data_IF_486846203224
#
_entry.id   IF_486846203224
#
_cell.length_a   1.000
_cell.length_b   1.000
_cell.length_c   1.000
_cell.angle_alpha   90.00
_cell.angle_beta   90.00
_cell.angle_gamma   90.00
#
_symmetry.space_group_name_H-M   'P 1'
#
loop_
_entity.id
_entity.type
_entity.pdbx_description
1 polymer ?
#
# COMPACT_ATOMS: atom_id res chain seq x y z
N UNK A 1 0.84 -16.84 -0.17
CA UNK A 1 0.10 -16.42 0.77
C UNK A 1 0.60 -16.10 2.02
N UNK A 2 1.05 -15.09 2.41
CA UNK A 2 1.84 -14.80 3.46
C UNK A 2 0.66 -13.92 4.09
N UNK A 3 0.24 -14.60 6.01
CA UNK A 3 -0.84 -14.01 6.56
C UNK A 3 0.03 -12.65 6.93
N UNK A 4 -0.86 -11.57 7.02
CA UNK A 4 -0.76 -10.42 7.79
C UNK A 4 -1.32 -10.63 9.36
N UNK A 5 -0.77 -10.80 10.13
CA UNK A 5 -0.80 -10.69 11.77
C UNK A 5 0.71 -10.65 12.06
N UNK A 6 1.22 -9.73 12.38
CA UNK A 6 2.46 -9.84 13.53
C UNK A 6 2.92 -8.00 13.72
N UNK A 7 2.15 -7.00 13.69
CA UNK A 7 2.21 -5.44 14.30
C UNK A 7 1.22 -5.26 15.32
N UNK A 8 1.42 -5.85 16.57
CA UNK A 8 0.87 -5.14 17.97
C UNK A 8 1.90 -4.55 18.34
N UNK A 9 1.29 -3.10 18.03
CA UNK A 9 2.34 -2.01 18.80
C UNK A 9 1.59 -2.05 20.37
N UNK A 10 2.38 -2.81 21.91
CA UNK A 10 1.85 -2.53 22.91
C UNK A 10 2.08 -1.46 24.08
N UNK A 11 1.10 -0.28 24.32
CA UNK A 11 1.20 0.43 24.92
C UNK A 11 1.42 0.28 26.32
N UNK A 12 1.88 -0.67 26.80
CA UNK A 12 1.99 -0.78 28.52
C UNK A 12 3.12 -0.01 29.47
N UNK A 13 3.51 0.84 29.41
CA UNK A 13 4.63 1.66 30.68
C UNK A 13 4.24 2.76 31.02
N UNK A 14 3.92 2.26 32.03
CA UNK A 14 4.08 3.12 33.62
C UNK A 14 3.00 2.94 34.47
N UNK A 15 3.33 1.81 35.19
CA UNK A 15 3.34 1.39 36.75
C UNK A 15 3.42 1.90 37.65
N UNK A 16 2.47 2.03 38.89
CA UNK A 16 2.84 2.24 40.66
C UNK A 16 3.41 3.27 40.98
N UNK A 17 2.68 4.08 41.44
CA UNK A 17 2.20 4.27 43.23
C UNK A 17 3.12 5.21 44.23
N UNK A 18 3.09 5.87 44.60
CA UNK A 18 3.32 6.23 46.19
C UNK A 18 1.86 6.44 46.83
N UNK A 19 1.18 6.14 47.94
CA UNK A 19 0.67 6.46 48.92
C UNK A 19 1.05 7.40 49.89
N UNK A 20 -0.12 8.34 50.32
CA UNK A 20 0.02 8.81 51.62
C UNK A 20 -1.28 9.97 51.64
N UNK A 21 -2.35 9.22 52.57
CA UNK A 21 -3.54 9.92 53.02
C UNK A 21 -2.91 10.67 53.89
N UNK A 22 -3.58 11.92 54.26
CA UNK A 22 -4.13 12.59 55.32
C UNK A 22 -4.82 13.39 54.62
N UNK A 23 -6.39 13.92 56.30
CA UNK A 23 -7.57 14.08 55.64
C UNK A 23 -8.08 15.91 56.15
N UNK A 24 -8.91 16.32 55.85
CA UNK A 24 -9.38 17.28 55.82
C UNK A 24 -9.53 18.88 55.57
N UNK A 25 -10.40 19.25 54.67
CA UNK A 25 -11.65 19.97 55.16
C UNK A 25 -12.34 20.47 54.01
N UNK A 26 -13.96 20.81 54.60
CA UNK A 26 -14.98 21.06 53.97
C UNK A 26 -15.16 22.01 52.90
N UNK A 27 -15.96 22.59 51.71
CA UNK A 27 -16.78 23.32 51.71
C UNK A 27 -15.89 23.29 49.99
N UNK A 28 -16.93 23.26 48.81
CA UNK A 28 -18.41 24.04 48.87
C UNK A 28 -19.16 23.65 48.20
N UNK A 29 -20.53 23.57 47.36
CA UNK A 29 -21.51 22.95 46.77
C UNK A 29 -20.71 23.71 45.15
N UNK A 30 -21.08 23.19 43.81
CA UNK A 30 -22.34 23.24 43.50
C UNK A 30 -21.78 22.45 42.20
N UNK A 31 -23.21 21.85 42.00
CA UNK A 31 -23.75 21.14 40.33
C UNK A 31 -23.02 21.53 39.28
N UNK A 32 -22.61 19.84 38.97
CA UNK A 32 -22.84 19.20 37.86
C UNK A 32 -23.85 19.54 37.02
N UNK A 33 -23.72 20.96 36.05
CA UNK A 33 -24.52 21.03 35.15
C UNK A 33 -23.48 20.07 33.71
N UNK A 34 -23.74 19.62 33.01
CA UNK A 34 -23.12 19.16 31.84
C UNK A 34 -23.01 20.38 30.87
N UNK A 35 -21.41 20.71 30.81
CA UNK A 35 -21.66 22.16 29.89
C UNK A 35 -21.83 21.36 28.98
N UNK A 36 -23.55 22.65 28.57
CA UNK A 36 -23.83 22.82 27.21
C UNK A 36 -23.06 23.44 26.21
N UNK A 37 -22.29 22.57 25.10
CA UNK A 37 -21.57 22.88 24.19
C UNK A 37 -22.68 23.34 23.54
N UNK A 38 -22.48 25.27 23.85
CA UNK A 38 -23.02 25.55 22.59
C UNK A 38 -22.62 25.94 21.57
N UNK A 39 -22.93 25.47 20.37
CA UNK A 39 -22.62 26.36 19.03
C UNK A 39 -22.79 27.48 18.63
N UNK A 40 -21.82 28.02 19.47
CA UNK A 40 -21.18 29.65 19.31
C UNK A 40 -21.47 29.70 18.01
N UNK A 41 -21.90 30.52 17.01
CA UNK A 41 -21.71 30.93 16.25
C UNK A 41 -20.99 32.08 15.79
N UNK A 42 -19.66 32.62 15.32
CA UNK A 42 -18.97 33.30 14.93
C UNK A 42 -18.83 33.88 13.41
N UNK A 43 -19.81 35.49 12.97
CA UNK A 43 -20.07 35.34 11.70
C UNK A 43 -17.90 35.67 11.47
N UNK A 44 -17.32 35.12 10.26
CA UNK A 44 -16.59 35.83 9.90
C UNK A 44 -16.83 36.85 8.53
N UNK A 45 -15.97 37.41 8.28
CA UNK A 45 -16.05 38.31 7.13
C UNK A 45 -15.08 37.43 5.91
N UNK A 46 -15.61 37.72 5.20
CA UNK A 46 -15.01 37.31 3.43
C UNK A 46 -13.33 37.38 3.55
N UNK A 47 -13.22 38.79 3.65
CA UNK A 47 -11.34 38.92 3.46
C UNK A 47 -11.21 38.13 4.46
N UNK A 48 -11.46 38.20 5.69
CA UNK A 48 -10.67 37.42 6.71
C UNK A 48 -10.36 35.64 6.16
N UNK A 49 -11.30 34.93 5.63
CA UNK A 49 -11.30 34.06 5.32
C UNK A 49 -10.43 33.35 3.53
N UNK A 50 -10.29 34.38 2.86
CA UNK A 50 -10.25 34.29 1.13
C UNK A 50 -8.95 33.69 1.70
N UNK A 51 -7.74 33.70 2.26
CA UNK A 51 -6.35 32.93 2.06
C UNK A 51 -6.43 31.36 2.38
N UNK A 52 -7.47 31.60 3.31
CA UNK A 52 -7.76 30.04 3.67
C UNK A 52 -8.74 29.40 2.94
N UNK A 53 -9.78 29.99 2.41
CA UNK A 53 -10.32 29.49 1.35
C UNK A 53 -9.67 29.10 0.10
N UNK A 54 -9.01 30.19 -0.40
CA UNK A 54 -8.11 29.86 -1.84
C UNK A 54 -6.90 28.79 -1.48
N UNK A 55 -5.87 28.59 -0.49
CA UNK A 55 -5.57 27.62 0.19
C UNK A 55 -6.15 26.20 0.37
N UNK A 56 -7.27 26.27 0.68
CA UNK A 56 -8.04 24.85 1.12
C UNK A 56 -8.34 24.25 -0.70
N UNK A 57 -9.07 25.05 -2.00
CA UNK A 57 -8.88 24.89 -3.03
C UNK A 57 -7.80 24.43 -3.90
N UNK A 58 -6.96 25.43 -3.52
CA UNK A 58 -6.20 24.80 -3.89
C UNK A 58 -5.06 23.10 -3.63
N UNK A 59 -5.54 22.76 -2.34
CA UNK A 59 -5.11 21.16 -1.79
C UNK A 59 -6.34 20.83 -2.40
N UNK A 60 -7.36 20.85 -2.49
CA UNK A 60 -8.61 20.34 -3.17
C UNK A 60 -8.23 19.39 -5.03
N UNK A 61 -7.52 21.05 -5.27
CA UNK A 61 -6.85 20.95 -7.03
C UNK A 61 -5.53 19.75 -6.93
N UNK A 62 -5.50 19.87 -6.01
CA UNK A 62 -3.84 19.08 -6.05
C UNK A 62 -4.26 17.28 -5.60
N UNK A 63 -5.14 17.12 -4.74
CA UNK A 63 -5.51 15.97 -4.57
C UNK A 63 -6.46 15.35 -5.87
N UNK A 64 -7.23 15.94 -6.49
CA UNK A 64 -8.39 15.74 -7.78
C UNK A 64 -6.96 15.29 -9.13
N UNK A 65 -5.90 16.23 -9.08
CA UNK A 65 -4.82 15.98 -10.05
C UNK A 65 -4.10 14.26 -9.52
N UNK A 66 -3.84 14.28 -8.47
CA UNK A 66 -2.86 13.54 -7.33
C UNK A 66 -3.77 11.72 -8.35
N UNK A 67 -5.11 11.85 -7.19
CA UNK A 67 -6.23 10.70 -7.47
C UNK A 67 -6.63 9.98 -9.36
N UNK A 68 -6.20 11.46 -9.77
CA UNK A 68 -5.91 11.18 -11.56
C UNK A 68 -5.16 11.07 -12.09
N UNK A 69 -3.51 11.00 -11.67
CA UNK A 69 -2.32 10.59 -11.74
C UNK A 69 -2.07 9.17 -11.67
N UNK A 70 -2.36 8.69 -10.13
CA UNK A 70 -2.65 7.33 -9.53
C UNK A 70 -3.43 6.53 -10.41
N UNK A 71 -4.70 6.59 -10.64
CA UNK A 71 -5.89 6.15 -11.50
C UNK A 71 -5.14 5.52 -13.09
N UNK A 72 -4.50 6.58 -13.89
CA UNK A 72 -3.63 6.67 -15.21
C UNK A 72 -2.38 5.45 -14.80
N UNK A 73 -1.66 5.87 -13.60
CA UNK A 73 -0.17 4.91 -13.22
C UNK A 73 -1.01 3.20 -13.27
N UNK A 74 -2.08 3.46 -12.77
CA UNK A 74 -2.32 2.15 -12.25
C UNK A 74 -2.89 0.94 -13.76
N UNK A 75 -4.18 2.04 -14.78
CA UNK A 75 -4.17 1.18 -15.53
C UNK A 75 -3.14 0.94 -16.15
N UNK A 76 -2.24 1.86 -16.76
CA UNK A 76 -0.84 1.43 -17.83
C UNK A 76 -0.19 0.25 -16.83
N UNK A 77 -0.01 0.33 -15.64
CA UNK A 77 0.59 -1.01 -15.29
C UNK A 77 -0.09 -2.32 -14.87
N UNK A 78 -1.14 -2.39 -15.14
CA UNK A 78 -2.56 -3.27 -15.52
C UNK A 78 -2.24 -3.88 -17.33
N UNK A 79 -1.66 -2.90 -17.92
CA UNK A 79 -1.65 -3.43 -19.26
C UNK A 79 0.22 -3.76 -19.67
N UNK A 80 0.87 -2.90 -18.97
CA UNK A 80 2.40 -4.05 -19.05
C UNK A 80 2.43 -5.17 -18.28
N UNK A 81 1.26 -5.71 -16.78
CA UNK A 81 1.42 -6.78 -16.67
C UNK A 81 0.40 -7.63 -17.38
N UNK A 82 -0.43 -7.08 -18.22
CA UNK A 82 -0.90 -7.87 -19.31
C UNK A 82 -0.20 -8.19 -20.65
N UNK A 83 0.38 -7.51 -20.69
CA UNK A 83 1.87 -7.39 -21.88
C UNK A 83 2.73 -8.66 -21.50
N UNK A 84 3.11 -8.51 -19.84
CA UNK A 84 4.37 -9.65 -19.61
C UNK A 84 4.11 -10.70 -19.53
N UNK A 85 2.46 -11.03 -19.00
CA UNK A 85 1.80 -12.36 -18.92
C UNK A 85 1.56 -13.14 -20.39
N UNK A 86 1.62 -12.46 -21.42
CA UNK A 86 1.15 -13.27 -22.84
C UNK A 86 2.80 -13.18 -23.01
N UNK A 87 3.68 -12.26 -23.08
CA UNK A 87 4.81 -12.67 -23.32
C UNK A 87 5.53 -14.33 -22.70
N UNK A 88 5.00 -13.77 -21.41
CA UNK A 88 5.78 -15.03 -20.90
C UNK A 88 5.07 -16.61 -21.58
N UNK A 89 3.73 -16.27 -21.73
CA UNK A 89 2.87 -17.59 -22.14
C UNK A 89 3.46 -18.07 -23.43
N UNK A 90 3.93 -17.19 -23.97
CA UNK A 90 4.33 -17.20 -25.62
C UNK A 90 5.38 -17.99 -25.63
N UNK A 91 6.84 -17.58 -24.58
CA UNK A 91 7.81 -17.67 -24.80
C UNK A 91 7.86 -18.99 -24.13
N UNK A 92 6.91 -19.69 -23.38
CA UNK A 92 6.75 -20.99 -22.85
C UNK A 92 6.12 -21.96 -24.08
N UNK A 93 5.08 -21.11 -24.54
CA UNK A 93 4.67 -22.19 -25.52
C UNK A 93 6.16 -22.69 -26.72
N UNK A 94 6.57 -21.52 -26.76
CA UNK A 94 7.44 -21.69 -28.05
C UNK A 94 9.18 -22.37 -27.37
N UNK A 95 9.20 -22.73 -26.45
CA UNK A 95 9.98 -23.28 -25.80
C UNK A 95 9.45 -24.83 -25.85
N UNK A 96 8.35 -25.25 -25.77
CA UNK A 96 8.08 -26.48 -25.81
C UNK A 96 7.54 -26.79 -27.18
N UNK A 97 7.60 -25.98 -28.20
CA UNK A 97 7.80 -26.99 -29.61
C UNK A 97 8.71 -26.49 -30.28
N UNK A 98 9.90 -25.81 -28.99
CA UNK A 98 11.67 -26.39 -29.86
C UNK A 98 12.06 -27.85 -28.70
N UNK A 99 11.53 -27.92 -27.61
CA UNK A 99 11.75 -29.13 -27.31
C UNK A 99 11.58 -30.43 -28.10
N UNK A 100 9.98 -30.27 -28.62
CA UNK A 100 9.04 -31.52 -29.59
C UNK A 100 10.34 -31.78 -30.46
N UNK A 101 10.67 -30.23 -31.17
CA UNK A 101 11.29 -29.96 -32.16
C UNK A 101 12.89 -30.92 -32.08
N UNK A 102 13.57 -30.16 -31.40
CA UNK A 102 14.84 -31.06 -30.97
C UNK A 102 14.75 -32.55 -30.86
N UNK A 103 13.31 -33.12 -30.58
CA UNK A 103 13.06 -34.80 -30.40
C UNK A 103 13.75 -34.72 -28.63
N UNK A 104 13.58 -34.11 -27.60
CA UNK A 104 14.12 -34.27 -26.69
C UNK A 104 13.22 -35.13 -25.72
N UNK A 105 13.36 -35.94 -25.02
CA UNK A 105 12.69 -36.84 -24.06
C UNK A 105 11.33 -36.01 -23.40
N UNK A 106 10.57 -36.27 -23.61
CA UNK A 106 9.18 -35.47 -22.67
C UNK A 106 9.32 -36.28 -21.09
N UNK A 107 9.47 -37.18 -21.38
CA UNK A 107 9.52 -38.14 -19.65
C UNK A 107 10.93 -37.64 -18.51
N UNK A 108 11.32 -36.45 -19.23
CA UNK A 108 12.94 -35.79 -18.44
C UNK A 108 13.04 -34.68 -18.25
N UNK A 109 13.06 -34.18 -17.38
CA UNK A 109 13.22 -32.69 -17.03
C UNK A 109 14.02 -31.91 -17.81
N UNK A 110 14.06 -30.59 -18.01
CA UNK A 110 15.02 -30.39 -18.84
C UNK A 110 14.57 -28.72 -18.33
N UNK A 111 16.04 -27.79 -18.39
CA UNK A 111 15.93 -26.58 -18.06
C UNK A 111 16.62 -25.85 -19.28
N UNK A 112 15.60 -24.36 -20.31
CA UNK A 112 16.46 -23.95 -21.08
C UNK A 112 16.83 -22.52 -20.98
N UNK A 113 18.33 -22.41 -20.79
CA UNK A 113 19.06 -21.56 -20.83
C UNK A 113 18.83 -20.46 -21.92
N UNK A 114 18.58 -19.22 -21.60
CA UNK A 114 18.46 -18.33 -23.04
C UNK A 114 19.92 -17.82 -23.04
N UNK A 115 20.02 -17.37 -24.25
CA UNK A 115 21.27 -16.27 -24.33
C UNK A 115 21.13 -15.03 -23.83
N UNK A 116 22.06 -14.56 -23.35
CA UNK A 116 21.85 -13.15 -23.11
C UNK A 116 22.40 -11.83 -23.85
N UNK A 117 22.67 -12.70 -25.44
CA UNK A 117 22.79 -11.59 -26.33
C UNK A 117 22.38 -12.10 -27.35
N UNK A 118 21.77 -11.68 -28.40
CA UNK A 118 21.52 -12.53 -29.92
C UNK A 118 22.95 -12.85 -30.74
N UNK A 119 22.39 -14.03 -31.29
CA UNK A 119 23.89 -14.60 -31.79
C UNK A 119 24.15 -15.84 -31.30
N UNK A 120 24.21 -15.51 -29.60
CA UNK A 120 24.48 -17.05 -28.40
C UNK A 120 24.32 -17.72 -28.57
N UNK A 121 24.47 -18.93 -28.39
CA UNK A 121 23.30 -20.63 -28.43
C UNK A 121 22.88 -19.94 -27.19
N UNK A 122 21.76 -20.88 -26.98
CA UNK A 122 20.72 -21.19 -25.88
C UNK A 122 21.35 -22.87 -25.70
N UNK A 123 20.76 -23.61 -24.33
CA UNK A 123 21.29 -24.90 -24.17
C UNK A 123 19.82 -25.55 -23.25
N UNK A 124 19.54 -26.74 -23.67
CA UNK A 124 18.18 -27.58 -22.80
C UNK A 124 19.41 -27.93 -21.85
N UNK A 125 19.58 -27.93 -20.28
CA UNK A 125 20.09 -28.88 -19.07
C UNK A 125 19.34 -29.71 -18.67
N UNK A 126 19.66 -30.88 -18.59
CA UNK A 126 18.98 -31.85 -17.91
C UNK A 126 19.04 -31.62 -16.09
N UNK A 127 17.72 -31.40 -15.79
CA UNK A 127 17.65 -31.26 -14.39
C UNK A 127 17.83 -32.83 -13.67
N UNK A 128 18.71 -33.63 -13.09
CA UNK A 128 18.68 -34.48 -12.45
C UNK A 128 18.23 -34.53 -11.11
N UNK A 129 17.03 -35.02 -10.31
CA UNK A 129 16.50 -34.91 -9.48
C UNK A 129 16.99 -35.68 -8.40
#
# INVERSE_FOLDING_TARGET
MIKMEDLEVNLSGIDATEESEDQSNQEAQESGQPELVTSELIDVEWEQIEQVFRATEVARQIEEQLARAFLQFEKFKSQLMGQLRETEAFAVQEGRALKESLNIDPNLLYELKLPNQEGEKAFFVRKDQ
#
